data_IF_569169234013
#
_entry.id   IF_569169234013
#
_cell.length_a   1.000
_cell.length_b   1.000
_cell.length_c   1.000
_cell.angle_alpha   90.00
_cell.angle_beta   90.00
_cell.angle_gamma   90.00
#
_symmetry.space_group_name_H-M   'P 1'
#
loop_
_entity.id
_entity.type
_entity.pdbx_description
1 polymer ?
#
# COMPACT_ATOMS: atom_id res chain seq x y z
N UNK A 1 -2.74 -28.78 9.23
CA UNK A 1 -3.42 -27.87 8.07
C UNK A 1 -2.29 -27.73 7.03
N UNK A 2 -3.05 -28.14 5.13
CA UNK A 2 -2.52 -28.09 4.37
C UNK A 2 -2.29 -26.61 4.08
N UNK A 3 -0.69 -26.56 3.77
CA UNK A 3 -0.62 -25.16 2.94
C UNK A 3 0.06 -25.08 1.65
N UNK A 4 -0.14 -24.80 0.79
CA UNK A 4 -0.32 -24.55 -0.92
C UNK A 4 0.93 -23.09 -0.84
N UNK A 5 1.81 -23.06 -1.60
CA UNK A 5 2.66 -22.02 -1.88
C UNK A 5 3.06 -21.99 -3.40
N UNK A 6 3.41 -20.89 -3.97
CA UNK A 6 3.96 -21.23 -5.22
C UNK A 6 3.59 -22.07 -6.65
N UNK A 7 1.95 -22.45 -6.26
CA UNK A 7 1.64 -23.31 -6.79
C UNK A 7 0.51 -23.23 -7.94
N UNK A 8 0.63 -23.70 -9.42
CA UNK A 8 -0.16 -23.22 -10.51
C UNK A 8 -0.98 -24.32 -10.22
N UNK A 9 -1.21 -25.17 -9.22
CA UNK A 9 -1.95 -26.59 -9.58
C UNK A 9 -3.53 -26.65 -10.04
N UNK A 10 -4.11 -25.55 -9.23
CA UNK A 10 -5.49 -25.26 -9.13
C UNK A 10 -5.82 -24.46 -10.46
N UNK A 11 -4.82 -23.91 -11.40
CA UNK A 11 -5.21 -22.98 -12.62
C UNK A 11 -6.17 -23.97 -13.50
N UNK A 12 -7.20 -22.99 -14.24
CA UNK A 12 -8.64 -24.32 -14.60
C UNK A 12 -9.24 -25.23 -13.46
N UNK A 13 -9.19 -25.46 -12.90
CA UNK A 13 -9.44 -26.23 -11.75
C UNK A 13 -11.18 -26.04 -11.37
N UNK A 14 -12.05 -27.23 -11.33
CA UNK A 14 -13.77 -26.78 -11.30
C UNK A 14 -13.62 -27.56 -9.84
N UNK A 15 -14.53 -27.04 -8.19
CA UNK A 15 -14.08 -27.49 -7.39
C UNK A 15 -15.89 -27.75 -7.25
N UNK A 16 -16.70 -28.79 -7.28
CA UNK A 16 -18.02 -29.02 -7.08
C UNK A 16 -18.08 -29.07 -5.64
N UNK A 17 -18.88 -28.93 -5.05
CA UNK A 17 -19.15 -28.96 -3.80
C UNK A 17 -18.41 -29.17 -2.28
N UNK A 18 -17.51 -29.16 -2.91
CA UNK A 18 -16.41 -28.64 -1.82
C UNK A 18 -16.56 -27.38 -1.09
N UNK A 19 -15.79 -27.79 0.48
CA UNK A 19 -15.64 -26.64 0.78
C UNK A 19 -14.56 -25.89 1.05
N UNK A 20 -14.46 -24.41 0.99
CA UNK A 20 -13.53 -23.50 1.50
C UNK A 20 -13.70 -22.85 2.70
N UNK A 21 -14.29 -23.50 3.79
CA UNK A 21 -14.82 -22.73 4.90
C UNK A 21 -13.73 -22.95 5.39
N UNK A 22 -13.08 -21.35 6.07
CA UNK A 22 -11.61 -21.05 6.76
C UNK A 22 -10.88 -21.06 5.93
N UNK A 23 -11.01 -21.36 4.73
CA UNK A 23 -9.43 -21.25 3.82
C UNK A 23 -8.99 -19.33 3.71
N UNK A 24 -7.66 -19.59 3.82
CA UNK A 24 -7.56 -17.83 3.79
C UNK A 24 -6.14 -17.91 2.26
N UNK A 25 -6.70 -17.27 1.07
CA UNK A 25 -5.73 -16.74 0.23
C UNK A 25 -5.19 -15.23 -0.21
N UNK A 26 -3.79 -15.59 0.46
CA UNK A 26 -2.95 -14.11 0.51
C UNK A 26 -1.85 -14.54 -0.16
N UNK A 27 -1.66 -13.34 -1.17
CA UNK A 27 -0.84 -13.30 -2.59
C UNK A 27 -1.12 -13.89 -3.60
N UNK A 28 -2.51 -14.24 -4.06
CA UNK A 28 -2.83 -15.51 -4.64
C UNK A 28 -3.67 -14.82 -5.85
N UNK A 29 -3.13 -15.30 -7.58
CA UNK A 29 -3.74 -14.43 -8.03
C UNK A 29 -5.47 -15.57 -8.31
N UNK A 30 -6.23 -14.25 -7.89
CA UNK A 30 -7.60 -15.10 -8.06
C UNK A 30 -8.40 -14.20 -9.43
N UNK A 31 -7.59 -13.60 -10.44
CA UNK A 31 -8.02 -13.41 -11.74
C UNK A 31 -9.35 -14.63 -12.41
N UNK A 32 -10.01 -14.07 -12.93
CA UNK A 32 -11.08 -14.93 -13.64
C UNK A 32 -11.13 -16.49 -12.61
N UNK A 33 -11.58 -16.32 -11.57
CA UNK A 33 -12.63 -16.99 -10.42
C UNK A 33 -13.98 -16.84 -10.52
N UNK A 34 -14.73 -17.73 -10.97
CA UNK A 34 -16.21 -17.76 -10.87
C UNK A 34 -16.75 -18.25 -9.86
N UNK A 35 -17.38 -18.14 -9.03
CA UNK A 35 -18.87 -18.44 -7.53
C UNK A 35 -19.81 -18.38 -8.23
N UNK A 36 -19.89 -19.69 -8.73
CA UNK A 36 -21.52 -20.08 -8.81
C UNK A 36 -22.04 -20.38 -7.60
N UNK A 37 -23.62 -20.40 -7.39
CA UNK A 37 -24.27 -21.33 -6.45
C UNK A 37 -23.79 -21.39 -5.54
N UNK A 38 -22.55 -20.68 -4.56
CA UNK A 38 -21.62 -20.62 -3.62
C UNK A 38 -22.61 -20.16 -2.59
N UNK A 39 -21.80 -20.56 -1.48
CA UNK A 39 -22.43 -19.92 0.13
C UNK A 39 -21.71 -19.22 0.19
N UNK A 40 -22.54 -17.94 0.52
CA UNK A 40 -20.92 -16.47 0.96
C UNK A 40 -21.61 -15.98 1.83
N UNK A 41 -21.07 -16.55 3.17
CA UNK A 41 -21.27 -16.08 4.19
C UNK A 41 -19.92 -15.59 5.18
N UNK A 42 -19.88 -14.18 5.23
CA UNK A 42 -18.52 -13.55 5.29
C UNK A 42 -17.51 -13.93 4.72
N UNK A 43 -17.45 -14.38 3.05
CA UNK A 43 -16.23 -13.60 2.42
C UNK A 43 -15.96 -12.30 2.21
N UNK A 44 -14.41 -12.08 2.94
CA UNK A 44 -13.54 -11.04 2.89
C UNK A 44 -12.84 -10.81 1.75
N UNK A 45 -12.80 -9.88 0.97
CA UNK A 45 -11.94 -9.75 0.27
C UNK A 45 -10.97 -8.20 0.33
N UNK A 46 -9.83 -8.21 0.93
CA UNK A 46 -8.99 -7.25 1.50
C UNK A 46 -7.98 -6.86 -0.09
N UNK A 47 -7.74 -6.24 -0.93
CA UNK A 47 -7.28 -5.67 -1.93
C UNK A 47 -7.35 -4.55 -2.42
N UNK A 48 -5.93 -4.08 -2.17
CA UNK A 48 -5.44 -2.63 -2.66
C UNK A 48 -5.80 -2.63 -3.89
N UNK A 49 -5.31 -3.35 -4.92
CA UNK A 49 -5.22 -3.25 -6.57
C UNK A 49 -6.65 -3.48 -7.11
N UNK A 50 -7.57 -4.36 -6.19
CA UNK A 50 -9.31 -4.08 -6.35
C UNK A 50 -9.81 -3.40 -7.30
N UNK A 51 -8.97 -1.82 -7.49
CA UNK A 51 -9.52 -0.38 -7.99
C UNK A 51 -8.84 -0.39 -9.76
N UNK A 52 -7.86 -1.23 -9.89
CA UNK A 52 -7.36 -1.70 -11.37
C UNK A 52 -8.67 -2.82 -11.92
N UNK A 53 -9.01 -3.54 -11.05
CA UNK A 53 -9.74 -4.51 -12.04
C UNK A 53 -11.40 -4.48 -11.66
N UNK A 54 -12.28 -5.34 -11.61
CA UNK A 54 -13.90 -5.52 -11.54
C UNK A 54 -14.33 -6.93 -10.37
N UNK A 55 -15.11 -6.48 -9.91
CA UNK A 55 -15.61 -7.21 -8.49
C UNK A 55 -17.08 -7.57 -8.80
N UNK A 56 -17.47 -8.45 -9.48
CA UNK A 56 -18.80 -8.45 -9.58
C UNK A 56 -20.07 -9.52 -8.87
N UNK A 57 -20.11 -8.95 -8.19
CA UNK A 57 -21.39 -9.87 -6.96
C UNK A 57 -22.99 -9.19 -7.67
N UNK A 58 -23.83 -10.97 -8.01
CA UNK A 58 -24.75 -10.89 -9.03
C UNK A 58 -24.99 -10.53 -10.23
N UNK A 59 -24.02 -9.93 -10.60
CA UNK A 59 -24.12 -9.11 -12.17
C UNK A 59 -23.79 -7.50 -11.73
N UNK A 60 -23.36 -7.19 -10.50
CA UNK A 60 -23.51 -6.31 -10.60
C UNK A 60 -21.92 -5.38 -10.14
N UNK A 61 -21.06 -4.63 -10.86
CA UNK A 61 -19.66 -4.40 -10.30
C UNK A 61 -19.75 -3.68 -8.89
N UNK A 62 -18.85 -3.77 -8.22
CA UNK A 62 -19.22 -3.77 -6.58
C UNK A 62 -18.09 -2.15 -6.57
N UNK A 63 -17.00 -2.54 -7.62
CA UNK A 63 -15.70 -1.69 -6.83
C UNK A 63 -16.08 -0.39 -6.79
N UNK A 64 -16.62 0.23 -7.49
CA UNK A 64 -16.93 1.98 -7.66
C UNK A 64 -17.77 2.35 -6.14
N UNK A 65 -18.64 1.21 -5.65
CA UNK A 65 -19.64 1.32 -4.73
C UNK A 65 -18.39 1.20 -3.39
N UNK A 66 -17.61 0.76 -3.77
CA UNK A 66 -17.02 0.47 -2.06
C UNK A 66 -15.68 1.38 -2.24
N UNK A 67 -15.28 2.28 -3.63
CA UNK A 67 -14.50 3.23 -4.02
C UNK A 67 -14.81 4.73 -3.20
N UNK A 68 -16.39 4.84 -2.99
CA UNK A 68 -16.95 5.95 -3.02
C UNK A 68 -17.03 5.71 -1.45
N UNK A 69 -17.59 4.54 -0.93
CA UNK A 69 -17.65 4.39 0.40
C UNK A 69 -15.95 4.63 1.58
N UNK A 70 -14.70 4.07 0.71
CA UNK A 70 -13.89 3.93 1.23
C UNK A 70 -13.61 5.79 1.26
N UNK A 71 -13.70 6.67 0.36
CA UNK A 71 -13.56 8.27 -0.07
C UNK A 71 -14.52 8.71 1.23
N UNK A 72 -15.69 8.29 1.68
CA UNK A 72 -16.84 8.67 2.54
C UNK A 72 -15.88 8.42 4.25
N UNK A 73 -15.30 7.01 4.15
CA UNK A 73 -14.48 6.80 5.49
C UNK A 73 -13.04 7.45 6.09
N UNK A 74 -12.63 7.83 4.58
CA UNK A 74 -11.13 8.23 4.77
C UNK A 74 -11.09 9.90 3.74
N UNK A 75 -11.81 11.22 4.49
CA UNK A 75 -11.85 11.83 3.74
C UNK A 75 -10.90 12.42 2.97
N UNK A 76 -10.20 12.88 1.46
CA UNK A 76 -9.07 13.20 1.35
C UNK A 76 -9.05 12.43 0.79
N UNK A 77 -9.07 11.16 0.80
CA UNK A 77 -8.54 10.05 0.21
C UNK A 77 -8.75 10.24 -1.81
N UNK A 78 -10.36 10.55 -1.76
CA UNK A 78 -10.27 11.30 -3.22
C UNK A 78 -9.44 11.61 -3.96
N UNK A 79 -8.88 12.62 -3.10
CA UNK A 79 -7.55 13.65 -4.12
C UNK A 79 -6.37 12.65 -4.18
N UNK A 80 -6.32 11.38 -3.78
CA UNK A 80 -4.77 10.49 -4.14
C UNK A 80 -4.62 10.49 -5.94
N UNK A 81 -5.90 10.58 -6.28
CA UNK A 81 -5.92 10.33 -8.38
C UNK A 81 -5.83 11.48 -8.91
N UNK A 82 -5.15 12.78 -7.86
CA UNK A 82 -5.52 13.94 -8.61
C UNK A 82 -4.53 14.44 -9.48
N UNK A 83 -4.54 15.30 -10.64
CA UNK A 83 -3.90 15.45 -11.73
C UNK A 83 -3.57 16.77 -11.41
N UNK A 84 -4.06 17.70 -10.48
CA UNK A 84 -3.33 19.08 -10.58
C UNK A 84 -2.57 18.84 -9.48
N UNK A 85 -1.47 20.14 -9.45
CA UNK A 85 -0.70 20.14 -8.34
C UNK A 85 -1.44 20.93 -6.96
N UNK A 86 -2.30 21.29 -7.15
CA UNK A 86 -3.61 22.04 -6.19
C UNK A 86 -3.74 20.85 -5.42
N UNK A 87 -4.52 19.89 -6.46
CA UNK A 87 -5.14 18.29 -6.00
C UNK A 87 -4.47 17.59 -5.28
N UNK A 88 -2.84 17.68 -5.28
CA UNK A 88 -2.19 16.96 -5.33
C UNK A 88 -1.44 17.14 -3.58
N UNK A 89 -1.20 18.41 -3.53
CA UNK A 89 -1.16 19.25 -2.57
C UNK A 89 -2.00 19.13 -1.20
N UNK A 90 -4.09 19.33 -1.77
CA UNK A 90 -4.43 19.12 -0.71
C UNK A 90 -4.60 17.46 -0.23
N UNK A 91 -4.50 16.54 -1.05
CA UNK A 91 -4.54 15.16 -0.90
C UNK A 91 -3.23 14.79 -0.02
N UNK A 92 -2.07 15.66 -0.08
CA UNK A 92 -0.77 15.28 0.38
C UNK A 92 -1.38 16.13 2.22
N UNK A 93 -1.85 17.02 2.59
CA UNK A 93 -2.01 17.84 3.87
C UNK A 93 -3.32 17.05 4.18
N UNK A 94 -4.00 16.49 3.61
CA UNK A 94 -4.94 15.47 3.78
C UNK A 94 -4.58 13.89 4.56
N UNK A 95 -4.06 13.12 3.73
CA UNK A 95 -3.28 12.27 4.22
C UNK A 95 -2.22 12.35 5.57
N UNK A 96 -1.57 13.39 5.15
CA UNK A 96 -0.52 14.07 6.72
C UNK A 96 -1.29 13.80 8.18
N UNK A 97 -2.26 14.42 7.91
CA UNK A 97 -3.42 14.87 8.98
C UNK A 97 -4.04 13.32 9.68
N UNK A 98 -4.46 12.92 8.66
CA UNK A 98 -4.67 11.05 8.67
C UNK A 98 -3.98 10.09 9.53
N UNK A 99 -2.87 10.42 9.68
CA UNK A 99 -2.07 9.65 9.65
C UNK A 99 -1.00 10.29 11.13
N UNK A 100 -1.16 11.59 11.30
CA UNK A 100 -1.26 12.32 12.76
C UNK A 100 -2.06 11.52 13.39
N UNK A 101 -3.29 11.98 13.68
CA UNK A 101 -4.43 11.26 14.21
C UNK A 101 -4.59 9.74 15.01
N UNK A 102 -3.61 8.79 13.78
CA UNK A 102 -3.60 7.40 14.09
C UNK A 102 -2.59 7.07 15.00
N UNK A 103 -1.46 8.05 14.67
CA UNK A 103 -0.55 7.88 15.68
C UNK A 103 -0.27 8.45 17.24
N UNK A 104 -0.92 9.29 17.31
CA UNK A 104 -1.02 10.36 18.71
C UNK A 104 -2.04 9.45 18.96
N UNK A 105 -3.53 8.84 18.46
CA UNK A 105 -4.52 8.01 18.71
C UNK A 105 -3.99 6.45 19.30
N UNK A 106 -2.85 6.19 19.31
CA UNK A 106 -2.09 4.58 19.08
C UNK A 106 -1.68 4.57 20.33
N UNK A 107 -2.35 3.87 21.53
CA UNK A 107 -1.55 3.37 22.38
C UNK A 107 -0.12 3.00 22.23
N UNK A 108 0.83 3.30 23.20
CA UNK A 108 2.18 2.84 22.65
C UNK A 108 2.45 1.09 23.15
N UNK A 109 1.54 0.60 23.89
CA UNK A 109 1.59 -1.00 24.04
C UNK A 109 1.27 -1.40 22.56
N UNK A 110 0.64 -0.80 22.00
CA UNK A 110 0.01 -1.00 20.61
C UNK A 110 0.95 -0.87 19.12
N UNK A 111 1.77 -0.40 19.45
CA UNK A 111 2.99 0.50 18.14
C UNK A 111 3.69 -1.20 17.49
N UNK A 112 4.12 -2.35 18.62
CA UNK A 112 4.49 -3.11 17.81
C UNK A 112 3.71 -4.53 17.87
N UNK A 113 2.46 -4.11 18.20
CA UNK A 113 1.27 -5.39 18.34
C UNK A 113 0.55 -5.42 16.75
N UNK A 114 0.58 -6.76 16.34
CA UNK A 114 0.11 -6.89 15.01
C UNK A 114 -0.81 -8.17 14.94
N UNK A 115 -2.04 -7.57 14.13
CA UNK A 115 -2.96 -9.18 13.80
C UNK A 115 -1.75 -9.91 12.90
N UNK A 116 -2.20 -11.21 13.41
CA UNK A 116 -1.66 -12.71 12.64
C UNK A 116 -1.11 -12.22 10.80
N UNK A 117 -0.41 -12.61 10.77
CA UNK A 117 0.71 -12.09 9.13
C UNK A 117 -0.17 -10.99 9.00
N UNK A 118 0.08 -9.80 9.56
CA UNK A 118 -0.37 -8.42 9.39
C UNK A 118 1.00 -7.32 9.65
N UNK A 119 1.27 -6.17 9.78
CA UNK A 119 2.17 -5.22 10.15
C UNK A 119 1.72 -4.29 11.24
N UNK A 120 2.60 -4.58 12.56
CA UNK A 120 2.43 -3.48 13.28
C UNK A 120 2.41 -1.90 12.40
N UNK A 121 2.02 -1.02 13.73
CA UNK A 121 2.28 0.22 13.11
C UNK A 121 3.37 0.58 13.13
N UNK A 122 4.12 0.23 13.73
CA UNK A 122 5.82 0.74 13.81
C UNK A 122 6.38 0.64 12.30
N UNK A 123 6.31 -1.28 12.00
CA UNK A 123 6.72 -1.57 10.45
C UNK A 123 5.84 -1.24 9.18
N UNK A 124 4.88 -0.80 9.58
CA UNK A 124 4.05 -0.23 8.49
C UNK A 124 4.56 1.42 8.14
N UNK A 125 4.79 2.13 9.19
CA UNK A 125 5.62 3.72 9.33
C UNK A 125 6.55 3.20 8.51
N UNK A 126 7.83 2.56 8.98
CA UNK A 126 8.94 1.61 8.57
C UNK A 126 8.87 1.59 6.53
N UNK A 127 7.90 0.83 6.01
CA UNK A 127 7.40 0.62 4.89
C UNK A 127 6.95 2.28 4.46
N UNK A 128 6.09 2.71 4.49
CA UNK A 128 6.19 4.08 3.94
C UNK A 128 7.24 5.23 3.68
N UNK A 129 8.20 4.98 4.73
CA UNK A 129 9.73 5.63 4.66
C UNK A 129 10.13 4.74 3.33
N UNK A 130 10.05 3.48 3.43
CA UNK A 130 10.82 2.86 1.95
C UNK A 130 10.40 3.22 0.92
N UNK A 131 8.50 3.26 0.75
CA UNK A 131 7.67 3.71 -0.27
C UNK A 131 8.14 5.08 -1.35
N UNK A 132 8.56 6.26 0.42
CA UNK A 132 8.71 7.80 -0.22
C UNK A 132 10.21 7.58 -0.63
N UNK A 133 11.06 6.78 -0.43
CA UNK A 133 12.00 6.67 -0.92
C UNK A 133 12.52 6.49 -2.30
N UNK A 134 11.66 5.19 -2.51
CA UNK A 134 11.38 4.69 -3.99
C UNK A 134 11.06 5.79 -4.83
N UNK A 135 9.70 6.04 -4.72
CA UNK A 135 9.34 7.17 -5.65
C UNK A 135 9.59 8.81 -5.71
N UNK A 136 9.95 9.37 -4.53
CA UNK A 136 10.74 10.09 -4.73
C UNK A 136 12.14 10.52 -4.55
N UNK A 137 12.66 9.90 -3.74
CA UNK A 137 14.15 9.53 -4.08
C UNK A 137 14.87 9.01 -5.37
N UNK A 138 14.38 8.20 -5.27
CA UNK A 138 14.90 7.04 -6.54
C UNK A 138 14.15 7.52 -7.55
N UNK A 139 12.57 7.34 -8.17
CA UNK A 139 12.07 7.70 -9.78
C UNK A 139 12.35 9.08 -9.58
N UNK A 140 11.79 10.16 -8.86
CA UNK A 140 11.79 11.45 -8.97
C UNK A 140 13.26 12.08 -8.97
N UNK A 141 14.07 11.76 -7.50
CA UNK A 141 14.87 12.75 -7.71
C UNK A 141 16.49 12.05 -8.23
N UNK A 142 16.21 10.73 -8.65
CA UNK A 142 17.62 10.04 -9.01
C UNK A 142 18.80 10.05 -8.08
N UNK A 143 18.46 9.85 -6.85
CA UNK A 143 19.25 9.18 -6.15
C UNK A 143 19.83 7.70 -6.39
N UNK A 144 20.88 7.33 -6.44
CA UNK A 144 21.75 6.08 -6.68
C UNK A 144 21.47 5.32 -5.43
N UNK A 145 21.20 5.36 -4.64
CA UNK A 145 20.82 4.86 -3.24
C UNK A 145 19.25 5.62 -2.71
N UNK A 146 18.60 5.64 -2.70
CA UNK A 146 17.75 6.65 -2.37
C UNK A 146 17.33 6.11 -0.72
N UNK A 147 17.49 4.82 -0.13
CA UNK A 147 16.74 3.94 0.79
C UNK A 147 17.32 4.09 1.77
N UNK A 148 16.48 4.33 3.44
CA UNK A 148 17.25 4.77 4.23
C UNK A 148 17.09 3.13 4.74
N UNK A 149 17.94 3.15 5.80
CA UNK A 149 18.42 1.30 6.63
C UNK A 149 17.30 1.23 7.50
N UNK A 150 16.54 2.26 8.02
CA UNK A 150 15.31 1.94 8.85
C UNK A 150 13.94 1.84 8.11
N UNK A 151 14.22 1.88 6.51
CA UNK A 151 12.79 1.07 5.72
C UNK A 151 12.43 0.06 6.03
N UNK A 152 11.32 -0.37 5.67
CA UNK A 152 11.09 -2.06 5.85
C UNK A 152 10.33 -2.56 4.07
N UNK A 153 11.15 -3.40 3.72
CA UNK A 153 10.95 -3.64 2.28
C UNK A 153 9.83 -5.18 2.38
N UNK A 154 8.82 -4.90 1.65
CA UNK A 154 7.87 -6.11 1.58
C UNK A 154 7.96 -7.13 1.26
N UNK A 155 7.58 -8.38 1.53
CA UNK A 155 8.22 -9.93 1.60
C UNK A 155 8.25 -10.10 0.21
N UNK A 156 9.16 -10.98 0.06
CA UNK A 156 9.45 -11.70 -1.45
C UNK A 156 10.49 -10.22 -1.77
N UNK A 157 10.97 -9.45 -1.65
CA UNK A 157 11.90 -8.41 -2.27
C UNK A 157 13.34 -8.75 -2.13
N UNK A 158 13.81 -9.71 -1.63
CA UNK A 158 15.20 -10.62 -1.42
C UNK A 158 14.79 -11.30 -2.62
N UNK A 159 13.84 -12.20 -3.25
CA UNK A 159 14.35 -13.30 -4.03
C UNK A 159 13.82 -12.54 -5.62
N UNK A 160 13.59 -11.23 -5.55
CA UNK A 160 14.06 -9.85 -6.78
C UNK A 160 14.81 -9.60 -6.83
N UNK A 161 15.92 -9.89 -6.29
CA UNK A 161 17.41 -9.40 -5.95
C UNK A 161 17.64 -7.97 -5.55
N UNK A 162 16.58 -7.87 -4.62
CA UNK A 162 16.86 -6.32 -3.58
C UNK A 162 17.84 -6.47 -2.67
N UNK A 163 19.14 -5.57 -3.05
CA UNK A 163 20.03 -5.54 -2.02
C UNK A 163 19.25 -5.02 -0.57
N UNK A 164 19.15 -6.43 0.34
CA UNK A 164 18.42 -5.89 1.66
C UNK A 164 19.80 -5.63 2.73
N UNK A 165 21.15 -5.94 2.14
CA UNK A 165 21.97 -5.34 2.94
C UNK A 165 21.56 -3.63 3.26
N UNK A 166 21.08 -2.83 3.04
CA UNK A 166 20.77 -1.33 3.56
C UNK A 166 20.07 -1.24 4.67
N UNK A 167 18.92 -2.70 4.50
CA UNK A 167 18.37 -2.55 6.22
C UNK A 167 19.03 -2.80 7.37
N UNK A 168 18.46 -2.03 8.29
CA UNK A 168 19.22 -2.38 9.58
C UNK A 168 18.02 -4.08 10.07
N UNK A 169 19.61 -4.78 10.55
CA UNK A 169 18.65 -6.04 11.45
C UNK A 169 18.14 -5.78 12.74
N UNK A 170 18.53 -4.86 13.64
CA UNK A 170 18.49 -4.84 14.51
C UNK A 170 17.09 -3.65 14.84
N UNK A 171 16.15 -4.21 15.36
CA UNK A 171 14.96 -2.90 15.24
C UNK A 171 14.19 -1.59 15.63
N UNK A 172 14.15 -0.51 14.70
CA UNK A 172 14.76 1.06 15.28
C UNK A 172 13.81 1.29 16.62
N UNK A 173 13.61 2.10 17.08
CA UNK A 173 12.88 2.78 18.03
C UNK A 173 11.68 3.23 17.53
N UNK A 174 10.64 3.66 18.12
CA UNK A 174 9.76 3.98 17.26
C UNK A 174 9.61 5.44 17.16
N UNK A 175 10.27 6.27 17.83
CA UNK A 175 11.15 7.65 17.56
C UNK A 175 11.85 7.79 16.68
N UNK A 176 12.70 6.70 16.23
CA UNK A 176 13.96 6.63 15.17
C UNK A 176 12.96 6.92 13.99
N UNK A 177 11.92 5.77 13.93
CA UNK A 177 10.76 5.74 13.18
C UNK A 177 10.21 6.95 12.68
N UNK A 178 9.39 7.50 13.79
CA UNK A 178 9.14 8.96 13.82
C UNK A 178 9.76 9.90 13.18
N UNK A 179 10.75 10.09 13.55
CA UNK A 179 12.21 11.05 13.00
C UNK A 179 11.88 10.82 11.49
N UNK A 180 12.47 10.10 10.86
CA UNK A 180 12.89 9.49 9.59
C UNK A 180 11.23 9.87 8.98
N UNK A 181 10.50 8.88 9.45
CA UNK A 181 9.30 9.48 8.64
C UNK A 181 9.20 11.03 8.37
N UNK A 182 8.86 11.73 9.46
CA UNK A 182 8.41 13.31 9.32
C UNK A 182 9.58 13.64 8.51
N UNK A 183 10.75 13.33 8.49
CA UNK A 183 11.86 14.10 7.05
C UNK A 183 11.46 13.06 5.79
N UNK A 184 10.79 12.02 5.51
CA UNK A 184 9.81 11.85 4.35
C UNK A 184 9.15 13.10 4.23
N UNK A 185 7.99 12.96 4.91
CA UNK A 185 6.96 13.70 4.88
C UNK A 185 7.53 15.39 4.50
N UNK A 186 8.19 15.94 5.55
CA UNK A 186 8.74 17.64 4.61
C UNK A 186 9.59 17.17 3.18
N UNK A 187 10.04 15.88 3.22
CA UNK A 187 10.78 15.90 1.24
C UNK A 187 9.47 16.02 0.75
N UNK A 188 8.55 15.47 0.44
CA UNK A 188 7.32 15.14 -0.38
C UNK A 188 6.98 16.49 -0.37
N UNK A 189 6.37 16.99 0.86
CA UNK A 189 5.95 18.53 1.41
C UNK A 189 6.75 20.00 0.12
N UNK A 190 8.29 19.70 0.65
CA UNK A 190 8.81 20.80 -0.43
C UNK A 190 8.79 20.76 -1.33
N UNK A 191 9.09 19.28 -2.01
CA UNK A 191 8.89 18.65 -3.59
C UNK A 191 7.46 19.23 -4.23
N UNK A 192 6.23 19.25 -3.59
CA UNK A 192 4.95 19.97 -3.99
C UNK A 192 4.99 21.31 -3.89
N UNK A 193 5.56 21.70 -2.85
CA UNK A 193 5.55 23.44 -3.28
C UNK A 193 6.25 23.93 -4.25
N UNK A 194 7.85 23.31 -4.33
CA UNK A 194 8.61 23.79 -5.18
C UNK A 194 8.54 23.51 -6.82
N UNK A 195 7.65 21.97 -6.85
CA UNK A 195 7.35 21.83 -8.38
C UNK A 195 6.51 22.53 -9.26
N UNK A 196 6.23 22.46 -10.87
CA UNK A 196 5.30 22.85 -11.59
C UNK A 196 4.51 21.96 -12.39
N UNK A 197 3.15 22.14 -12.54
CA UNK A 197 2.58 21.57 -13.33
C UNK A 197 3.15 20.82 -14.60
N UNK A 198 4.00 21.00 -15.40
CA UNK A 198 4.93 20.87 -16.77
C UNK A 198 5.61 19.47 -16.51
N UNK A 199 6.52 19.58 -14.79
CA UNK A 199 7.23 19.02 -14.02
C UNK A 199 6.72 17.81 -13.83
N UNK A 200 5.33 17.50 -13.46
CA UNK A 200 4.38 16.30 -13.04
C UNK A 200 4.48 15.50 -14.59
N UNK A 201 3.89 15.82 -15.54
CA UNK A 201 4.30 15.25 -16.87
C UNK A 201 5.21 14.40 -17.42
N UNK A 202 6.12 15.03 -16.63
CA UNK A 202 8.14 14.32 -16.99
C UNK A 202 7.71 12.71 -16.43
N UNK A 203 8.53 12.00 -17.59
CA UNK A 203 8.54 10.86 -17.52
C UNK A 203 9.92 10.04 -16.65
N UNK A 204 9.78 8.92 -16.22
CA UNK A 204 10.64 8.56 -15.05
C UNK A 204 10.47 7.45 -15.21
N UNK A 205 12.19 6.31 -14.78
CA UNK A 205 11.96 5.19 -14.84
C UNK A 205 11.22 4.69 -13.35
N UNK A 206 10.53 3.29 -13.27
CA UNK A 206 10.03 2.70 -12.47
C UNK A 206 11.30 2.32 -11.14
N UNK A 207 10.85 2.91 -10.03
CA UNK A 207 12.35 2.75 -9.22
C UNK A 207 12.49 1.34 -8.28
N UNK A 208 11.41 0.36 -9.04
CA UNK A 208 11.72 -0.87 -8.73
C UNK A 208 12.08 -1.97 -9.34
N UNK A 209 12.70 -1.35 -10.89
CA UNK A 209 13.01 -2.17 -11.99
C UNK A 209 11.46 -3.05 -12.58
N UNK A 210 12.48 -4.27 -13.05
CA UNK A 210 11.15 -4.73 -14.12
C UNK A 210 11.33 -4.32 -15.77
N UNK A 211 11.18 -5.55 -16.41
CA UNK A 211 11.23 -5.07 -17.52
C UNK A 211 9.86 -4.72 -18.55
N UNK A 212 8.73 -4.40 -17.64
CA UNK A 212 7.34 -3.77 -18.26
C UNK A 212 8.16 -2.43 -19.24
N UNK A 213 7.46 -2.17 -20.05
CA UNK A 213 7.67 -0.62 -21.12
C UNK A 213 6.75 0.70 -19.86
N UNK A 214 6.53 0.22 -18.38
CA UNK A 214 5.73 1.42 -18.22
C UNK A 214 6.71 2.43 -17.65
N UNK A 215 6.37 3.64 -18.17
CA UNK A 215 7.39 4.95 -17.63
C UNK A 215 6.25 5.61 -16.42
N UNK A 216 6.11 5.86 -15.50
CA UNK A 216 5.95 6.52 -14.49
C UNK A 216 5.90 8.21 -15.15
N UNK A 217 5.04 8.85 -14.84
CA UNK A 217 5.25 10.29 -14.57
C UNK A 217 5.72 10.96 -13.73
N UNK A 218 6.00 12.01 -13.06
CA UNK A 218 6.51 12.66 -11.73
C UNK A 218 5.31 12.56 -11.25
N UNK A 219 4.13 12.80 -11.54
CA UNK A 219 2.71 12.71 -10.88
C UNK A 219 1.98 11.77 -10.55
N UNK A 220 2.56 10.36 -11.53
CA UNK A 220 2.24 9.17 -11.46
C UNK A 220 3.07 8.54 -9.92
N UNK A 221 4.61 9.24 -9.95
CA UNK A 221 5.05 8.67 -8.73
C UNK A 221 4.55 9.48 -6.99
N UNK A 222 3.93 10.55 -7.38
CA UNK A 222 3.34 11.27 -6.10
C UNK A 222 1.95 10.25 -5.99
N UNK A 223 1.04 10.24 -6.86
CA UNK A 223 -0.01 9.19 -6.82
C UNK A 223 0.35 8.06 -5.91
N UNK A 224 1.42 7.57 -6.36
CA UNK A 224 1.59 6.29 -5.82
C UNK A 224 2.00 6.53 -4.39
N UNK A 225 2.59 7.15 -3.91
CA UNK A 225 3.16 7.61 -2.67
C UNK A 225 1.89 8.19 -2.05
N UNK A 226 0.68 8.82 -2.58
CA UNK A 226 -0.36 9.29 -2.03
C UNK A 226 -1.50 7.45 -0.97
N UNK A 227 -1.05 7.03 -2.73
CA UNK A 227 -2.06 5.58 -2.82
C UNK A 227 -1.39 4.62 -1.64
N UNK A 228 -0.28 4.59 -1.57
CA UNK A 228 0.29 4.13 -0.73
C UNK A 228 0.24 4.45 1.02
N UNK A 229 -0.23 5.90 1.41
CA UNK A 229 -0.51 6.55 2.43
C UNK A 229 -1.98 6.14 2.84
N UNK A 230 -2.77 5.78 1.45
CA UNK A 230 -3.88 5.92 2.15
C UNK A 230 -3.77 4.14 2.26
N UNK A 231 -3.84 3.86 1.57
CA UNK A 231 -3.88 2.15 1.48
C UNK A 231 -3.49 1.63 3.04
N UNK A 232 -2.34 1.61 3.31
CA UNK A 232 -1.20 1.41 4.74
C UNK A 232 -2.20 2.36 5.95
N UNK A 233 -2.82 2.87 5.79
CA UNK A 233 -3.50 3.86 6.41
C UNK A 233 -4.97 3.09 7.30
N UNK A 234 -5.43 2.47 5.95
CA UNK A 234 -6.67 1.63 6.05
C UNK A 234 -6.50 0.09 6.46
N UNK A 235 -5.43 -0.11 6.34
CA UNK A 235 -4.66 -1.23 7.08
C UNK A 235 -4.64 -1.30 8.02
N UNK A 236 -3.75 -0.60 8.77
CA UNK A 236 -2.80 -0.02 10.05
C UNK A 236 -4.67 0.59 10.94
N UNK A 237 -5.39 0.87 10.60
CA UNK A 237 -6.91 1.10 11.13
C UNK A 237 -7.61 0.02 11.60
N UNK A 238 -7.78 -0.98 10.57
CA UNK A 238 -8.74 -1.91 10.52
C UNK A 238 -7.90 -3.10 11.51
N UNK A 239 -5.96 -3.64 11.57
CA UNK A 239 -5.84 -4.16 12.38
C UNK A 239 -5.82 -3.70 13.91
N UNK A 240 -5.56 -2.21 14.15
CA UNK A 240 -5.71 -1.58 15.36
C UNK A 240 -6.88 -2.05 16.20
N UNK A 241 -8.34 -1.80 15.43
CA UNK A 241 -9.20 -2.00 15.48
C UNK A 241 -9.60 -3.16 16.04
N UNK A 242 -9.29 -4.14 15.98
CA UNK A 242 -8.95 -5.78 16.29
C UNK A 242 -8.01 -5.84 17.30
N UNK A 243 -6.79 -5.07 17.60
CA UNK A 243 -6.14 -5.40 18.89
C UNK A 243 -6.46 -4.58 19.89
N UNK A 244 -7.81 -3.59 20.12
CA UNK A 244 -8.41 -2.95 21.01
C UNK A 244 -9.63 -3.52 21.68
#
# INVERSE_FOLDING_TARGET
MSRYERTEEFEGASFLRASFKGATFRSSDMRGVKMRAVDLDGLDVDDHDLFFGSLIVNGVDVVPYVKAELNRQFPGRELQDAQTLEGLREGWEAVQAAWQETVDGTPRELVDSHVEDEWSLAQTLRHLILATDAWLGGAILRREQPFHEIGLIFTGAAEMGFDMSIFREEDPTFEEVLQVRAERQQQVTDFLAGTTQDELAEERENPWGGGDDWRPTVGDCIRVILEEEWAHLRYIRRDLALLR
#
